data_IF_512056652337
#
_entry.id   IF_512056652337
#
_cell.length_a   1.000
_cell.length_b   1.000
_cell.length_c   1.000
_cell.angle_alpha   90.00
_cell.angle_beta   90.00
_cell.angle_gamma   90.00
#
_symmetry.space_group_name_H-M   'P 1'
#
loop_
_entity.id
_entity.type
_entity.pdbx_description
1 polymer ?
#
# COMPACT_ATOMS: atom_id res chain seq x y z
N UNK A 1 -1.01 -72.20 -54.65
CA UNK A 1 -1.46 -72.40 -53.12
C UNK A 1 -0.36 -71.95 -53.04
N UNK A 2 0.02 -70.94 -52.53
CA UNK A 2 -0.94 -70.21 -51.05
C UNK A 2 -1.28 -71.23 -49.97
N UNK A 3 -1.38 -70.94 -48.97
CA UNK A 3 -1.05 -70.05 -48.25
C UNK A 3 -0.52 -71.10 -46.65
N UNK A 4 -0.05 -70.17 -45.51
CA UNK A 4 0.92 -68.99 -45.25
C UNK A 4 2.38 -69.02 -44.35
N UNK A 5 2.85 -67.73 -43.95
CA UNK A 5 3.76 -68.01 -43.35
C UNK A 5 4.00 -66.65 -42.43
N UNK A 6 3.23 -66.68 -41.42
CA UNK A 6 2.48 -65.18 -41.28
C UNK A 6 3.76 -64.74 -40.08
N UNK A 7 4.51 -63.42 -40.68
CA UNK A 7 5.60 -62.69 -40.25
C UNK A 7 5.11 -62.04 -38.95
N UNK A 8 6.46 -62.19 -38.05
CA UNK A 8 6.16 -61.85 -37.03
C UNK A 8 7.58 -60.33 -37.18
N UNK A 9 7.25 -59.44 -37.19
CA UNK A 9 8.36 -58.18 -37.09
C UNK A 9 7.68 -57.35 -36.29
N UNK A 10 7.50 -57.21 -34.95
CA UNK A 10 7.28 -56.60 -34.02
C UNK A 10 8.31 -56.02 -32.74
N UNK A 11 9.73 -55.96 -33.34
CA UNK A 11 10.82 -55.82 -32.74
C UNK A 11 11.35 -54.72 -33.98
N UNK A 12 11.54 -53.71 -34.66
CA UNK A 12 12.18 -52.57 -35.61
C UNK A 12 11.95 -51.27 -35.16
N UNK A 13 10.63 -50.67 -34.69
CA UNK A 13 10.42 -49.41 -34.76
C UNK A 13 11.59 -48.83 -33.40
N UNK A 14 12.20 -49.56 -32.56
CA UNK A 14 13.25 -48.89 -31.21
C UNK A 14 14.59 -48.71 -31.30
N UNK A 15 15.08 -48.71 -32.59
CA UNK A 15 16.51 -48.49 -33.16
C UNK A 15 16.57 -47.57 -33.62
N UNK A 16 16.13 -46.69 -34.02
CA UNK A 16 16.38 -45.21 -34.62
C UNK A 16 15.71 -43.89 -33.77
N UNK A 17 16.27 -43.75 -32.91
CA UNK A 17 16.13 -42.83 -32.13
C UNK A 17 16.91 -41.34 -32.61
N UNK A 18 15.64 -40.45 -33.15
CA UNK A 18 15.85 -39.33 -33.94
C UNK A 18 17.13 -38.43 -33.32
N UNK A 19 18.05 -38.07 -33.68
CA UNK A 19 19.49 -37.76 -33.37
C UNK A 19 18.55 -36.17 -33.03
N UNK A 20 17.56 -35.42 -32.97
CA UNK A 20 16.90 -34.19 -32.72
C UNK A 20 16.45 -35.02 -31.13
N UNK A 21 15.57 -35.64 -30.78
CA UNK A 21 15.26 -36.26 -29.73
C UNK A 21 16.82 -36.54 -28.83
N UNK A 22 17.52 -37.02 -28.86
CA UNK A 22 18.25 -37.09 -28.03
C UNK A 22 19.56 -35.81 -27.44
N UNK A 23 19.02 -34.82 -28.85
CA UNK A 23 19.56 -33.56 -28.58
C UNK A 23 18.60 -33.06 -27.00
N UNK A 24 16.84 -33.43 -27.47
CA UNK A 24 15.78 -32.55 -26.91
C UNK A 24 16.24 -33.21 -25.28
N UNK A 25 16.29 -34.47 -25.27
CA UNK A 25 16.65 -35.44 -24.29
C UNK A 25 18.08 -34.84 -22.61
N UNK A 26 19.21 -34.95 -23.52
CA UNK A 26 19.83 -33.85 -23.50
C UNK A 26 19.67 -32.41 -22.67
N UNK A 27 18.98 -31.68 -23.14
CA UNK A 27 19.01 -30.38 -23.27
C UNK A 27 17.60 -30.19 -21.92
N UNK A 28 16.87 -31.08 -21.85
CA UNK A 28 16.18 -31.25 -20.55
C UNK A 28 16.69 -31.89 -19.41
N UNK A 29 17.93 -32.42 -19.39
CA UNK A 29 18.29 -33.55 -17.97
C UNK A 29 19.26 -31.88 -17.99
N UNK A 30 19.83 -31.31 -18.98
CA UNK A 30 20.27 -30.28 -18.70
C UNK A 30 19.85 -28.97 -17.88
N UNK A 31 19.04 -28.81 -18.49
CA UNK A 31 17.77 -27.63 -17.90
C UNK A 31 17.18 -28.31 -16.39
N UNK A 32 17.06 -29.18 -15.86
CA UNK A 32 16.55 -29.60 -14.37
C UNK A 32 17.36 -29.97 -13.63
N UNK A 33 19.07 -30.56 -14.54
CA UNK A 33 20.29 -29.58 -13.43
C UNK A 33 20.50 -28.48 -12.90
N UNK A 34 20.47 -27.63 -14.11
CA UNK A 34 20.62 -25.93 -13.91
C UNK A 34 19.47 -25.65 -12.98
N UNK A 35 18.43 -26.46 -12.84
CA UNK A 35 16.94 -25.58 -11.69
C UNK A 35 17.66 -26.35 -10.30
N UNK A 36 17.94 -27.53 -10.06
CA UNK A 36 18.78 -28.00 -9.15
C UNK A 36 20.02 -26.84 -8.39
N UNK A 37 20.57 -27.00 -8.90
CA UNK A 37 21.84 -26.08 -8.98
C UNK A 37 21.11 -24.84 -8.19
N UNK A 38 20.60 -24.25 -9.03
CA UNK A 38 19.79 -22.48 -8.94
C UNK A 38 18.96 -22.94 -7.60
N UNK A 39 18.14 -23.85 -7.39
CA UNK A 39 17.41 -23.90 -6.19
C UNK A 39 18.35 -24.08 -4.82
N UNK A 40 19.84 -25.51 -4.81
CA UNK A 40 20.91 -24.95 -3.50
C UNK A 40 21.26 -23.85 -3.39
N UNK A 41 22.15 -23.06 -4.42
CA UNK A 41 22.10 -21.68 -4.56
C UNK A 41 21.76 -20.71 -4.04
N UNK A 42 20.46 -20.29 -4.29
CA UNK A 42 19.15 -19.78 -3.66
C UNK A 42 18.97 -20.45 -1.66
N UNK A 43 18.92 -22.18 -1.51
CA UNK A 43 19.00 -22.48 -0.50
C UNK A 43 20.13 -21.38 0.63
N UNK A 44 21.08 -21.92 -0.03
CA UNK A 44 22.98 -21.23 0.51
C UNK A 44 22.45 -19.59 0.34
N UNK A 45 22.01 -18.96 -0.21
CA UNK A 45 22.24 -17.41 0.09
C UNK A 45 20.99 -17.30 1.18
N UNK A 46 19.85 -18.06 1.08
CA UNK A 46 19.46 -17.61 2.40
C UNK A 46 19.89 -17.94 3.39
N UNK A 47 20.78 -18.94 3.62
CA UNK A 47 21.54 -19.54 5.03
C UNK A 47 22.37 -18.96 4.96
N UNK A 48 23.22 -18.10 4.01
CA UNK A 48 24.22 -16.94 4.48
C UNK A 48 23.42 -15.99 5.65
N UNK A 49 22.73 -15.43 4.99
CA UNK A 49 21.34 -14.19 5.64
C UNK A 49 21.03 -14.95 7.05
N UNK A 50 20.57 -15.75 7.38
CA UNK A 50 19.77 -16.43 8.31
C UNK A 50 21.25 -16.51 9.26
N UNK A 51 22.00 -16.81 8.98
CA UNK A 51 23.58 -16.85 10.07
C UNK A 51 24.06 -16.11 10.28
N UNK A 52 23.79 -14.79 9.53
CA UNK A 52 24.51 -13.55 9.70
C UNK A 52 24.04 -13.14 11.44
N UNK A 53 24.78 -13.29 12.36
CA UNK A 53 24.44 -12.33 13.67
C UNK A 53 24.76 -11.30 13.72
N UNK A 54 25.23 -10.21 12.78
CA UNK A 54 25.30 -9.07 12.52
C UNK A 54 23.84 -8.64 12.15
N UNK A 55 22.95 -9.22 11.33
CA UNK A 55 22.15 -8.64 10.63
C UNK A 55 20.48 -9.35 11.48
N UNK A 56 20.92 -10.02 12.39
CA UNK A 56 19.77 -10.53 13.30
C UNK A 56 20.21 -9.70 14.21
N UNK A 57 21.10 -9.66 15.04
CA UNK A 57 21.31 -8.43 15.88
C UNK A 57 20.73 -6.57 15.17
N UNK A 58 20.86 -6.30 14.38
CA UNK A 58 20.34 -5.31 13.80
C UNK A 58 19.15 -5.47 13.71
N UNK A 59 18.43 -6.27 13.22
CA UNK A 59 16.84 -6.43 13.02
C UNK A 59 16.10 -6.48 14.14
N UNK A 60 17.16 -7.32 15.35
CA UNK A 60 16.35 -7.39 17.03
C UNK A 60 16.45 -5.72 17.43
N UNK A 61 17.57 -5.22 17.41
CA UNK A 61 17.34 -3.93 17.62
C UNK A 61 16.56 -2.95 16.76
N UNK A 62 16.57 -3.15 16.09
CA UNK A 62 15.49 -2.06 15.20
C UNK A 62 13.76 -2.52 15.70
N UNK A 63 13.49 -4.21 15.87
CA UNK A 63 12.07 -4.39 16.35
C UNK A 63 12.01 -3.76 17.90
N UNK A 64 13.62 -3.91 18.60
CA UNK A 64 13.16 -3.37 20.00
C UNK A 64 13.01 -1.67 19.99
N UNK A 65 13.41 -1.24 18.98
CA UNK A 65 13.50 0.04 18.86
C UNK A 65 12.02 1.14 18.27
N UNK A 66 11.55 -0.12 17.75
CA UNK A 66 10.01 -0.15 17.00
C UNK A 66 9.13 0.13 18.15
N UNK A 67 9.33 -1.15 19.15
CA UNK A 67 8.56 -1.32 20.25
C UNK A 67 8.19 0.13 21.24
N UNK A 68 9.46 0.01 21.67
CA UNK A 68 10.09 1.38 23.28
C UNK A 68 9.34 2.82 22.10
N UNK A 69 9.54 2.82 20.58
CA UNK A 69 8.65 4.25 20.09
C UNK A 69 7.49 4.40 20.36
N UNK A 70 7.04 3.04 20.10
CA UNK A 70 5.61 2.94 19.96
C UNK A 70 5.09 2.90 21.27
N UNK A 71 5.18 2.57 22.51
CA UNK A 71 4.91 2.46 23.80
C UNK A 71 5.42 3.70 24.52
N UNK A 72 6.47 4.53 23.81
CA UNK A 72 6.84 5.60 24.35
C UNK A 72 5.56 6.99 23.55
N UNK A 73 5.08 6.80 22.29
CA UNK A 73 4.04 7.46 21.40
C UNK A 73 2.59 7.14 22.23
N UNK A 74 2.52 5.83 22.75
CA UNK A 74 1.12 5.44 23.36
C UNK A 74 1.10 6.22 25.23
N UNK A 75 2.12 6.26 25.41
CA UNK A 75 2.49 6.75 27.25
C UNK A 75 1.76 8.12 26.78
N UNK A 76 2.82 8.81 26.02
CA UNK A 76 2.67 10.43 25.65
C UNK A 76 0.88 10.69 25.09
N UNK A 77 0.59 10.11 24.57
CA UNK A 77 -0.64 10.25 23.93
C UNK A 77 -1.93 9.51 25.14
N UNK A 78 -1.69 9.07 26.26
CA UNK A 78 -2.24 8.70 27.35
C UNK A 78 -2.24 9.57 28.66
N UNK A 79 -1.22 10.53 28.38
CA UNK A 79 -0.99 11.47 29.19
C UNK A 79 -2.26 12.48 29.44
N UNK A 80 -2.21 12.73 30.94
CA UNK A 80 -3.28 14.12 31.95
C UNK A 80 -3.38 15.28 30.67
N UNK A 81 -1.85 15.98 30.36
CA UNK A 81 -2.03 16.81 29.82
C UNK A 81 -2.01 16.44 27.98
N UNK A 82 -1.65 15.90 27.55
CA UNK A 82 -2.18 15.50 26.30
C UNK A 82 -3.91 15.19 25.65
N UNK A 83 -4.62 14.58 26.74
CA UNK A 83 -5.48 14.47 26.30
C UNK A 83 -6.43 15.51 26.76
N UNK A 84 -6.01 16.64 27.59
CA UNK A 84 -6.75 17.70 27.87
C UNK A 84 -6.48 18.47 26.45
N UNK A 85 -5.20 19.02 26.20
CA UNK A 85 -4.72 19.65 25.42
C UNK A 85 -5.99 19.09 23.93
N UNK A 86 -6.11 17.98 24.03
CA UNK A 86 -6.53 17.17 22.38
C UNK A 86 -7.85 18.00 22.87
N UNK A 87 -8.85 17.37 24.37
CA UNK A 87 -9.80 18.24 23.99
C UNK A 87 -10.30 19.35 23.83
N UNK A 88 -9.40 20.01 24.06
CA UNK A 88 -9.67 21.68 24.13
C UNK A 88 -9.45 22.34 22.48
N UNK A 89 -8.29 21.49 22.49
CA UNK A 89 -8.20 21.72 20.60
C UNK A 89 -9.54 21.13 20.00
N UNK A 90 -10.06 20.30 20.08
CA UNK A 90 -11.49 20.13 19.32
C UNK A 90 -12.43 20.70 19.88
N UNK A 91 -12.95 21.83 21.03
CA UNK A 91 -13.57 21.97 21.56
C UNK A 91 -13.57 23.71 20.70
N UNK A 92 -12.07 24.02 20.22
CA UNK A 92 -11.95 25.14 20.05
C UNK A 92 -12.05 25.25 18.22
N UNK A 93 -11.97 24.04 17.81
CA UNK A 93 -12.09 23.55 16.20
C UNK A 93 -13.89 23.52 16.33
N UNK A 94 -14.71 23.27 17.32
CA UNK A 94 -16.07 23.26 16.60
C UNK A 94 -16.93 25.01 17.27
N UNK A 95 -16.27 25.65 18.49
CA UNK A 95 -16.41 27.05 18.54
C UNK A 95 -16.14 27.79 17.31
N UNK A 96 -15.13 27.46 17.01
CA UNK A 96 -14.51 28.18 15.68
C UNK A 96 -15.53 27.88 14.25
N UNK A 97 -16.21 26.43 14.41
CA UNK A 97 -17.41 26.23 12.61
C UNK A 97 -18.56 27.23 13.37
N UNK A 98 -19.36 26.80 14.66
CA UNK A 98 -20.26 27.53 14.92
C UNK A 98 -19.92 28.65 14.75
N UNK A 99 -18.73 30.02 15.18
CA UNK A 99 -18.67 31.04 14.72
C UNK A 99 -18.96 31.28 12.85
N UNK A 100 -18.03 30.63 12.33
CA UNK A 100 -18.02 30.40 10.87
C UNK A 100 -19.18 30.04 10.13
N UNK A 101 -20.02 29.60 11.03
CA UNK A 101 -21.70 29.46 10.34
C UNK A 101 -22.33 30.77 10.93
N UNK A 102 -22.39 30.93 11.76
CA UNK A 102 -23.15 32.22 12.49
C UNK A 102 -22.48 33.82 11.45
N UNK A 103 -21.29 33.40 11.10
CA UNK A 103 -20.64 34.97 10.30
C UNK A 103 -21.53 34.93 9.30
N UNK A 104 -21.34 33.47 8.19
CA UNK A 104 -21.90 33.17 6.81
C UNK A 104 -23.44 33.67 7.03
N UNK A 105 -23.74 33.12 7.89
CA UNK A 105 -25.24 33.79 8.04
C UNK A 105 -25.43 35.18 7.85
N UNK A 106 -24.84 35.79 8.97
CA UNK A 106 -24.68 37.28 9.12
C UNK A 106 -23.97 38.04 7.87
N UNK A 107 -23.15 37.98 7.04
CA UNK A 107 -22.84 38.37 6.33
C UNK A 107 -23.78 37.74 4.45
N UNK A 108 -24.57 37.25 4.57
CA UNK A 108 -25.53 36.99 3.62
C UNK A 108 -26.63 37.57 3.83
N UNK A 109 -26.60 37.87 5.28
CA UNK A 109 -27.93 38.91 5.18
C UNK A 109 -27.15 40.46 5.38
N UNK A 110 -26.18 40.85 5.21
CA UNK A 110 -25.25 41.76 5.73
C UNK A 110 -25.41 42.91 3.65
N UNK A 111 -25.23 41.35 2.63
CA UNK A 111 -24.98 41.37 1.81
C UNK A 111 -26.18 41.70 0.76
N UNK A 112 -27.67 41.07 1.48
CA UNK A 112 -28.48 40.97 0.90
C UNK A 112 -29.50 42.21 1.45
N UNK A 113 -29.10 43.43 2.31
CA UNK A 113 -29.48 44.31 2.75
C UNK A 113 -28.54 45.40 2.08
N UNK A 114 -27.22 45.32 1.38
CA UNK A 114 -26.59 46.50 1.23
C UNK A 114 -25.91 46.80 -0.01
N UNK A 115 -26.01 45.13 -0.49
CA UNK A 115 -25.43 44.84 -1.82
C UNK A 115 -24.00 44.90 -2.12
N UNK A 116 -22.90 44.89 -0.66
CA UNK A 116 -21.58 45.15 -0.70
C UNK A 116 -21.12 44.17 0.10
N UNK A 117 -19.73 43.55 -0.70
CA UNK A 117 -18.97 42.17 -0.26
C UNK A 117 -17.63 42.81 0.54
N UNK A 118 -17.78 43.62 1.44
CA UNK A 118 -16.71 44.43 2.04
C UNK A 118 -17.33 45.27 3.55
N UNK A 119 -16.59 44.80 4.33
CA UNK A 119 -16.75 45.00 6.21
C UNK A 119 -15.98 46.03 6.47
N UNK A 120 -16.42 47.04 7.18
CA UNK A 120 -15.50 47.77 7.60
C UNK A 120 -15.70 47.32 8.92
N UNK A 121 -14.23 46.83 9.57
CA UNK A 121 -13.81 46.77 11.18
C UNK A 121 -13.52 47.85 12.20
N UNK A 122 -13.73 47.88 13.43
CA UNK A 122 -13.93 48.89 14.01
C UNK A 122 -12.35 49.12 14.60
N UNK A 123 -11.39 48.66 13.97
CA UNK A 123 -9.95 49.05 13.48
C UNK A 123 -9.46 50.20 12.41
N UNK A 124 -10.56 50.04 11.78
CA UNK A 124 -10.25 51.03 10.43
C UNK A 124 -10.20 50.18 9.09
N UNK A 125 -9.73 48.50 9.26
CA UNK A 125 -9.58 47.53 8.27
C UNK A 125 -10.97 47.49 7.40
N UNK A 126 -10.36 46.72 6.44
CA UNK A 126 -11.59 46.63 5.35
C UNK A 126 -11.43 44.71 5.15
N UNK A 127 -12.56 44.42 5.31
CA UNK A 127 -12.02 43.16 5.26
C UNK A 127 -13.57 42.82 3.90
N UNK A 128 -13.29 42.02 2.57
CA UNK A 128 -13.65 41.53 1.63
C UNK A 128 -14.55 39.68 2.50
N UNK A 129 -15.71 39.68 1.42
CA UNK A 129 -16.02 38.51 1.85
C UNK A 129 -16.54 37.55 0.36
N UNK A 130 -16.39 36.57 0.39
CA UNK A 130 -17.33 35.73 -0.83
C UNK A 130 -17.99 34.85 -0.78
N UNK A 131 -19.55 34.87 -0.75
CA UNK A 131 -20.40 34.49 -0.75
C UNK A 131 -19.76 33.15 -2.20
N UNK A 132 -20.14 31.80 -1.61
CA UNK A 132 -20.10 30.83 -2.44
C UNK A 132 -20.92 29.88 -3.05
N UNK A 133 -22.42 29.93 -3.48
CA UNK A 133 -23.29 28.77 -3.62
C UNK A 133 -22.90 27.56 -4.62
N UNK A 134 -22.51 26.36 -3.92
CA UNK A 134 -22.30 25.33 -4.79
C UNK A 134 -24.20 24.05 -4.98
N UNK A 135 -24.01 23.70 -5.98
CA UNK A 135 -24.88 22.90 -6.36
C UNK A 135 -24.90 21.82 -6.19
N UNK A 136 -25.51 20.86 -5.13
CA UNK A 136 -25.64 19.59 -4.86
C UNK A 136 -26.03 18.91 -6.26
N UNK A 137 -25.45 17.88 -6.55
CA UNK A 137 -25.78 16.84 -7.57
C UNK A 137 -27.30 15.97 -6.37
N UNK A 138 -28.39 15.86 -7.05
CA UNK A 138 -29.39 15.09 -6.70
C UNK A 138 -29.44 13.63 -7.41
N UNK A 139 -29.08 12.60 -6.11
CA UNK A 139 -28.94 11.66 -5.97
C UNK A 139 -30.52 11.20 -6.61
N UNK A 140 -30.68 10.80 -7.89
CA UNK A 140 -31.81 9.90 -8.08
C UNK A 140 -31.57 8.63 -7.08
N UNK A 141 -32.69 8.16 -6.39
CA UNK A 141 -33.14 6.90 -5.73
C UNK A 141 -33.88 5.99 -6.67
#
# INVERSE_FOLDING_TARGET
MQTDQTLEPTSTLSEQSDPLQAIIERYIARLDELKHQVHELNQSLVAIMDNDEMLQQAEQQSKDASKALKERKTSLTTSAEFRELRAKKVEMQDEVKEIEEALNTHLLNYYQQTGVKTVDLSDGAQRSFKITAKVSSKKEE
#
